data_IF_322845318817
#
_entry.id   IF_322845318817
#
_cell.length_a   1.000
_cell.length_b   1.000
_cell.length_c   1.000
_cell.angle_alpha   90.00
_cell.angle_beta   90.00
_cell.angle_gamma   90.00
#
_symmetry.space_group_name_H-M   'P 1'
#
loop_
_entity.id
_entity.type
_entity.pdbx_description
1 polymer ?
#
# COMPACT_ATOMS: atom_id res chain seq x y z
N UNK A 1 -16.64 -65.06 8.65
CA UNK A 1 -17.77 -64.47 8.22
C UNK A 1 -17.47 -64.05 6.41
N UNK A 2 -18.60 -65.00 5.50
CA UNK A 2 -18.36 -64.74 4.06
C UNK A 2 -18.65 -64.04 3.61
N UNK A 3 -17.86 -62.78 2.75
CA UNK A 3 -17.89 -61.66 1.52
C UNK A 3 -19.02 -62.22 0.75
N UNK A 4 -20.20 -61.26 1.22
CA UNK A 4 -21.60 -61.56 0.27
C UNK A 4 -21.02 -61.40 -1.69
N UNK A 5 -20.56 -61.86 -2.16
CA UNK A 5 -20.58 -61.55 -3.52
C UNK A 5 -21.37 -60.92 -4.44
N UNK A 6 -21.10 -59.63 -4.17
CA UNK A 6 -21.72 -58.51 -4.86
C UNK A 6 -22.38 -58.92 -6.52
N UNK A 7 -23.58 -59.06 -6.75
CA UNK A 7 -24.01 -59.34 -8.23
C UNK A 7 -23.00 -58.70 -9.12
N UNK A 8 -22.92 -58.33 -10.42
CA UNK A 8 -22.32 -57.99 -11.78
C UNK A 8 -23.07 -56.53 -11.44
N UNK A 9 -24.32 -56.71 -11.38
CA UNK A 9 -24.82 -55.26 -11.95
C UNK A 9 -25.03 -54.61 -10.66
N UNK A 10 -24.69 -55.00 -9.55
CA UNK A 10 -24.78 -54.05 -8.24
C UNK A 10 -22.95 -53.70 -8.36
N UNK A 11 -21.79 -54.48 -8.75
CA UNK A 11 -20.84 -53.77 -9.33
C UNK A 11 -20.39 -52.74 -10.56
N UNK A 12 -21.53 -52.61 -11.51
CA UNK A 12 -21.40 -51.75 -12.23
C UNK A 12 -22.36 -50.30 -11.93
N UNK A 13 -23.94 -50.61 -11.05
CA UNK A 13 -23.70 -49.62 -10.35
C UNK A 13 -23.36 -48.76 -9.35
N UNK A 14 -22.21 -49.99 -8.52
CA UNK A 14 -21.15 -49.26 -7.45
C UNK A 14 -20.03 -48.40 -8.64
N UNK A 15 -19.65 -48.78 -9.42
CA UNK A 15 -18.65 -48.70 -10.20
C UNK A 15 -18.90 -47.13 -10.62
N UNK A 16 -20.42 -47.06 -11.37
CA UNK A 16 -20.71 -45.92 -12.41
C UNK A 16 -21.88 -44.67 -11.53
N UNK A 17 -21.74 -44.94 -9.93
CA UNK A 17 -21.83 -44.29 -8.68
C UNK A 17 -20.39 -43.51 -8.31
N UNK A 18 -19.17 -44.47 -8.34
CA UNK A 18 -17.98 -44.11 -8.41
C UNK A 18 -17.78 -43.43 -9.06
N UNK A 19 -17.85 -43.49 -10.24
CA UNK A 19 -17.33 -42.92 -11.57
C UNK A 19 -18.89 -41.38 -12.02
N UNK A 20 -19.77 -41.39 -11.38
CA UNK A 20 -20.35 -40.14 -11.58
C UNK A 20 -19.21 -38.94 -10.19
N UNK A 21 -18.79 -39.64 -9.15
CA UNK A 21 -18.63 -39.03 -7.70
C UNK A 21 -16.66 -38.30 -8.03
N UNK A 22 -16.25 -39.28 -8.78
CA UNK A 22 -15.05 -39.56 -9.59
C UNK A 22 -14.69 -38.88 -11.09
N UNK A 23 -15.76 -38.78 -12.05
CA UNK A 23 -15.56 -38.94 -13.34
C UNK A 23 -16.54 -38.00 -13.93
N UNK A 24 -16.40 -36.76 -13.14
CA UNK A 24 -16.69 -35.23 -14.15
C UNK A 24 -15.14 -35.25 -14.43
N UNK A 25 -14.60 -35.16 -15.21
CA UNK A 25 -13.14 -34.60 -15.58
C UNK A 25 -13.34 -33.23 -15.52
N UNK A 26 -13.68 -32.27 -14.18
CA UNK A 26 -14.64 -31.19 -14.14
C UNK A 26 -13.25 -30.11 -14.45
N UNK A 27 -13.83 -28.86 -15.31
CA UNK A 27 -13.42 -28.13 -14.88
C UNK A 27 -11.80 -27.67 -14.13
N UNK A 28 -11.59 -28.54 -13.03
CA UNK A 28 -11.06 -28.14 -11.78
C UNK A 28 -9.23 -28.64 -12.26
N UNK A 29 -9.04 -29.23 -13.33
CA UNK A 29 -7.25 -29.25 -13.72
C UNK A 29 -7.17 -27.95 -15.30
N UNK A 30 -8.13 -27.48 -15.76
CA UNK A 30 -7.98 -26.49 -16.59
C UNK A 30 -7.05 -25.38 -15.81
N UNK A 31 -7.50 -24.70 -14.39
CA UNK A 31 -6.57 -23.66 -13.95
C UNK A 31 -5.19 -23.83 -13.29
N UNK A 32 -4.83 -25.09 -13.36
CA UNK A 32 -3.78 -25.73 -12.55
C UNK A 32 -2.31 -25.86 -13.83
N UNK A 33 -2.68 -24.58 -14.42
CA UNK A 33 -1.43 -24.59 -16.11
C UNK A 33 -0.57 -23.39 -15.91
N UNK A 34 0.20 -23.66 -16.93
CA UNK A 34 1.32 -21.70 -16.83
C UNK A 34 0.86 -21.05 -17.17
N UNK A 35 -0.71 -20.54 -17.73
CA UNK A 35 -1.32 -19.59 -18.21
C UNK A 35 -1.98 -18.68 -16.91
N UNK A 36 -2.28 -19.67 -16.10
CA UNK A 36 -3.15 -19.39 -14.93
C UNK A 36 -2.12 -19.27 -13.54
N UNK A 37 -1.19 -20.05 -12.94
CA UNK A 37 -0.24 -19.92 -12.18
C UNK A 37 -0.09 -18.88 -11.73
N UNK A 38 0.65 -17.95 -12.72
CA UNK A 38 0.95 -16.69 -11.93
C UNK A 38 -0.49 -15.78 -10.88
N UNK A 39 -1.69 -15.81 -11.93
CA UNK A 39 -3.11 -14.88 -10.99
C UNK A 39 -3.06 -15.98 -10.20
N UNK A 40 -2.89 -17.50 -9.21
CA UNK A 40 -3.22 -17.78 -8.54
C UNK A 40 -2.05 -17.18 -7.81
N UNK A 41 -1.06 -17.62 -7.88
CA UNK A 41 0.05 -17.07 -6.54
C UNK A 41 -0.13 -15.87 -6.68
N UNK A 42 -0.38 -14.75 -7.35
CA UNK A 42 -0.64 -13.38 -7.12
C UNK A 42 -1.94 -13.03 -6.20
N UNK A 43 -2.97 -14.11 -5.95
CA UNK A 43 -4.44 -14.09 -5.27
C UNK A 43 -3.94 -14.89 -3.55
N UNK A 44 -2.67 -15.71 -3.80
CA UNK A 44 -2.42 -16.62 -2.69
C UNK A 44 -1.30 -15.69 -2.31
N UNK A 45 -0.56 -14.65 -2.48
CA UNK A 45 0.07 -13.69 -2.06
C UNK A 45 -0.99 -12.46 -1.28
N UNK A 46 -1.43 -12.49 -1.89
CA UNK A 46 -2.14 -11.34 -1.36
C UNK A 46 -3.29 -11.60 0.13
N UNK A 47 -3.82 -13.09 -0.33
CA UNK A 47 -3.93 -13.63 1.28
C UNK A 47 -2.95 -14.02 2.15
N UNK A 48 -1.52 -14.32 1.84
CA UNK A 48 -0.38 -14.36 2.68
C UNK A 48 -0.51 -13.01 3.65
N UNK A 49 -0.22 -12.07 2.58
CA UNK A 49 0.09 -10.35 2.37
C UNK A 49 -1.00 -10.18 4.15
N UNK A 50 -2.28 -10.41 4.00
CA UNK A 50 -3.06 -10.55 5.17
C UNK A 50 -2.99 -11.04 6.35
N UNK A 51 -2.68 -12.49 5.88
CA UNK A 51 -2.45 -13.45 7.15
C UNK A 51 -1.47 -12.54 7.92
N UNK A 52 -0.22 -11.99 7.12
CA UNK A 52 0.86 -10.96 8.07
C UNK A 52 0.67 -9.86 8.52
N UNK A 53 -0.39 -9.00 8.00
CA UNK A 53 -0.56 -8.13 8.74
C UNK A 53 -1.42 -7.97 9.72
N UNK A 54 -2.53 -9.29 9.83
CA UNK A 54 -3.48 -9.54 10.89
C UNK A 54 -2.93 -10.41 12.05
N UNK A 55 -1.18 -10.18 12.29
CA UNK A 55 -0.82 -10.95 13.36
C UNK A 55 -0.91 -12.72 13.20
N UNK A 56 -1.32 -13.38 11.90
CA UNK A 56 -1.81 -14.69 11.48
C UNK A 56 -3.24 -14.64 12.73
N UNK A 57 -3.95 -13.93 12.80
CA UNK A 57 -5.23 -14.08 13.58
C UNK A 57 -6.18 -14.66 12.28
N UNK A 58 -6.05 -14.18 10.90
CA UNK A 58 -6.77 -14.55 10.03
C UNK A 58 -6.90 -15.95 9.86
N UNK A 59 -7.96 -16.95 9.41
CA UNK A 59 -8.71 -17.84 9.78
C UNK A 59 -8.94 -18.71 8.18
N UNK A 60 -8.61 -20.08 8.13
CA UNK A 60 -9.22 -20.91 6.84
C UNK A 60 -10.66 -20.07 6.59
N UNK A 61 -11.58 -19.72 7.47
CA UNK A 61 -13.05 -19.63 7.27
C UNK A 61 -13.06 -18.21 6.54
N UNK A 62 -12.57 -17.09 7.23
CA UNK A 62 -12.64 -16.01 6.66
C UNK A 62 -12.07 -15.80 5.32
N UNK A 63 -10.89 -16.37 5.23
CA UNK A 63 -10.06 -17.03 3.52
C UNK A 63 -11.34 -17.24 2.52
N UNK A 64 -12.12 -18.35 3.15
CA UNK A 64 -12.79 -19.13 2.31
C UNK A 64 -14.45 -17.86 1.98
N UNK A 65 -14.60 -17.41 2.76
CA UNK A 65 -15.67 -16.22 2.62
C UNK A 65 -15.31 -15.02 1.61
N UNK A 66 -14.26 -14.72 2.29
CA UNK A 66 -13.39 -13.54 1.43
C UNK A 66 -13.45 -14.29 -0.27
N UNK A 67 -12.99 -15.23 -0.69
CA UNK A 67 -12.92 -15.52 -1.59
C UNK A 67 -14.29 -16.16 -2.39
N UNK A 68 -15.36 -16.07 -1.82
CA UNK A 68 -16.83 -16.01 -2.40
C UNK A 68 -17.57 -15.39 -2.39
N UNK A 69 -17.38 -14.18 -1.94
CA UNK A 69 -17.78 -12.87 -1.92
C UNK A 69 -16.98 -11.83 -3.74
N UNK A 70 -15.39 -12.39 -3.76
CA UNK A 70 -14.92 -11.85 -4.27
C UNK A 70 -15.40 -12.48 -5.89
N UNK A 71 -15.56 -14.29 -6.07
CA UNK A 71 -16.56 -14.56 -6.99
C UNK A 71 -17.58 -14.19 -6.77
N UNK A 72 -18.34 -13.86 -6.40
CA UNK A 72 -19.82 -13.35 -6.50
C UNK A 72 -20.18 -11.62 -7.02
N UNK A 73 -18.67 -10.97 -6.75
CA UNK A 73 -18.62 -9.39 -7.47
C UNK A 73 -18.06 -9.66 -8.80
N UNK A 74 -17.20 -10.89 -9.25
CA UNK A 74 -16.70 -10.85 -10.41
C UNK A 74 -17.88 -11.55 -11.27
N UNK A 75 -18.48 -12.08 -10.79
CA UNK A 75 -20.42 -12.59 -11.43
C UNK A 75 -21.18 -11.51 -11.81
N UNK A 76 -21.41 -10.23 -10.75
CA UNK A 76 -22.26 -9.39 -10.91
C UNK A 76 -21.95 -8.11 -11.89
N UNK A 77 -20.27 -8.10 -12.43
CA UNK A 77 -20.40 -6.82 -12.80
C UNK A 77 -18.84 -6.83 -13.34
N UNK A 78 -18.25 -5.85 -14.32
CA UNK A 78 -17.01 -5.77 -14.40
C UNK A 78 -15.95 -5.98 -13.67
N UNK A 79 -15.02 -6.57 -13.35
CA UNK A 79 -13.63 -6.21 -12.27
C UNK A 79 -13.08 -4.97 -12.00
N UNK A 80 -13.60 -4.46 -10.60
CA UNK A 80 -13.56 -3.64 -9.82
C UNK A 80 -11.71 -3.33 -9.70
N UNK A 81 -10.68 -2.66 -9.71
CA UNK A 81 -9.27 -2.64 -8.77
C UNK A 81 -9.74 -2.33 -7.39
N UNK A 82 -8.54 -2.34 -6.93
CA UNK A 82 -8.25 -2.16 -5.12
C UNK A 82 -8.63 -0.75 -5.37
N UNK A 83 -9.12 -0.23 -3.99
CA UNK A 83 -9.14 1.11 -3.73
C UNK A 83 -7.78 1.63 -3.62
N UNK A 84 -7.13 2.63 -4.10
CA UNK A 84 -6.31 3.14 -3.28
C UNK A 84 -6.68 3.91 -1.99
N UNK A 85 -5.74 3.02 -0.82
CA UNK A 85 -6.10 3.41 0.58
C UNK A 85 -4.78 3.39 0.99
N UNK A 86 -4.96 4.80 1.73
CA UNK A 86 -3.58 5.49 2.43
C UNK A 86 -3.46 4.55 3.88
N UNK A 87 -4.79 4.15 4.54
CA UNK A 87 -4.54 3.89 5.68
C UNK A 87 -5.44 3.09 5.82
N UNK A 88 -5.49 1.39 6.10
CA UNK A 88 -6.32 0.12 6.15
C UNK A 88 -6.42 -0.14 7.57
N UNK A 89 -8.11 0.54 8.22
CA UNK A 89 -8.53 0.31 9.55
C UNK A 89 -8.63 -1.64 9.43
N UNK A 90 -7.85 -2.02 10.48
CA UNK A 90 -7.81 -3.28 10.61
C UNK A 90 -9.11 -3.78 11.88
N UNK A 91 -9.96 -4.16 11.40
CA UNK A 91 -10.91 -4.46 12.21
C UNK A 91 -10.84 -6.10 12.65
N UNK A 92 -11.08 -6.45 14.18
CA UNK A 92 -10.41 -7.61 14.22
C UNK A 92 -11.62 -8.65 13.97
N UNK A 93 -11.54 -9.64 13.24
CA UNK A 93 -12.96 -10.39 12.85
C UNK A 93 -13.77 -10.14 11.79
N UNK A 94 -13.06 -9.10 10.87
CA UNK A 94 -13.86 -8.54 9.77
C UNK A 94 -12.42 -8.74 8.68
N UNK A 95 -11.59 -9.48 8.52
CA UNK A 95 -10.51 -9.87 7.31
C UNK A 95 -11.17 -9.62 6.09
N UNK A 96 -12.34 -10.26 5.72
CA UNK A 96 -12.87 -10.76 4.38
C UNK A 96 -12.49 -9.55 3.39
N UNK A 97 -13.07 -8.09 4.17
CA UNK A 97 -12.77 -7.08 2.75
C UNK A 97 -10.94 -6.67 2.65
N UNK A 98 -10.28 -7.23 3.75
CA UNK A 98 -9.11 -6.93 3.88
C UNK A 98 -8.57 -8.31 2.83
N UNK A 99 -8.55 -9.06 2.77
CA UNK A 99 -8.67 -10.34 1.38
C UNK A 99 -8.56 -10.04 0.37
N UNK A 100 -9.79 -9.83 0.56
CA UNK A 100 -9.97 -9.16 -1.13
C UNK A 100 -9.05 -8.13 -1.79
N UNK A 101 -9.38 -6.91 -0.77
CA UNK A 101 -8.46 -5.83 -1.38
C UNK A 101 -6.99 -6.51 -1.75
N UNK A 102 -6.15 -6.76 -0.66
CA UNK A 102 -5.12 -7.16 -1.16
C UNK A 102 -4.70 -8.68 -2.39
N UNK A 103 -5.96 -9.15 -2.99
CA UNK A 103 -5.65 -10.05 -3.92
C UNK A 103 -6.12 -9.33 -4.88
N UNK A 104 -6.90 -7.88 -4.79
CA UNK A 104 -7.33 -7.33 -6.20
C UNK A 104 -5.77 -5.94 -6.22
N UNK A 105 -4.94 -5.72 -5.18
CA UNK A 105 -4.08 -5.05 -5.30
C UNK A 105 -2.93 -5.86 -6.37
N UNK A 106 -2.44 -7.26 -5.82
CA UNK A 106 -1.77 -7.84 -6.09
C UNK A 106 -2.19 -8.34 -7.84
N UNK A 107 -3.42 -8.27 -8.05
CA UNK A 107 -3.71 -8.59 -9.65
C UNK A 107 -4.03 -7.69 -10.42
N UNK A 108 -4.09 -6.23 -9.98
CA UNK A 108 -3.14 -4.83 -10.57
C UNK A 108 -2.23 -5.09 -10.75
N UNK A 109 -0.97 -5.10 -9.81
CA UNK A 109 0.12 -5.13 -10.53
C UNK A 109 0.51 -5.95 -11.34
N UNK A 110 0.07 -7.12 -11.33
CA UNK A 110 0.26 -8.29 -12.13
C UNK A 110 -0.25 -7.67 -13.67
N UNK A 111 -1.42 -7.05 -13.75
CA UNK A 111 -1.52 -6.55 -14.91
C UNK A 111 -1.70 -5.63 -15.10
N UNK A 112 -0.91 -4.51 -14.54
CA UNK A 112 -0.34 -3.66 -15.35
C UNK A 112 1.10 -4.24 -16.21
N UNK A 113 1.29 -5.30 -15.96
CA UNK A 113 2.27 -5.66 -16.82
C UNK A 113 1.76 -6.70 -18.10
N UNK A 114 0.83 -7.21 -17.76
CA UNK A 114 0.11 -8.30 -18.60
C UNK A 114 -0.98 -8.58 -18.75
N UNK A 115 -1.68 -9.01 -19.87
CA UNK A 115 -3.45 -9.06 -20.07
C UNK A 115 -3.69 -9.55 -18.69
N UNK A 116 -4.88 -8.57 -19.10
CA UNK A 116 -5.86 -9.41 -17.64
C UNK A 116 -7.01 -10.55 -18.52
N UNK A 117 -7.10 -11.48 -17.19
CA UNK A 117 -8.10 -12.42 -17.47
C UNK A 117 -9.31 -12.36 -17.40
N UNK A 118 -9.92 -12.61 -18.57
CA UNK A 118 -11.27 -12.84 -18.46
C UNK A 118 -12.07 -13.12 -16.67
N UNK A 119 -13.09 -12.42 -16.23
CA UNK A 119 -13.44 -12.66 -15.30
C UNK A 119 -13.77 -14.24 -14.89
N UNK A 120 -14.63 -15.15 -16.03
CA UNK A 120 -14.72 -16.53 -15.81
C UNK A 120 -13.33 -17.15 -15.65
N UNK A 121 -12.10 -16.91 -16.43
CA UNK A 121 -11.18 -17.47 -15.82
C UNK A 121 -10.51 -17.09 -14.52
N UNK A 122 -10.64 -15.87 -13.89
CA UNK A 122 -10.41 -15.49 -12.47
C UNK A 122 -11.17 -16.20 -11.46
N UNK A 123 -12.21 -16.03 -11.72
CA UNK A 123 -13.30 -17.26 -10.79
C UNK A 123 -12.96 -18.71 -10.77
N UNK A 124 -12.34 -19.21 -11.95
CA UNK A 124 -11.76 -20.45 -11.46
C UNK A 124 -10.66 -20.62 -11.10
N UNK A 125 -9.84 -19.61 -10.95
CA UNK A 125 -8.33 -19.10 -10.36
C UNK A 125 -9.04 -19.49 -8.97
N UNK A 126 -9.21 -18.53 -8.52
CA UNK A 126 -10.07 -18.54 -6.97
C UNK A 126 -11.20 -19.72 -6.52
N UNK A 127 -11.71 -20.69 -7.10
CA UNK A 127 -11.89 -22.21 -6.94
C UNK A 127 -10.94 -23.35 -7.18
N UNK A 128 -9.65 -22.48 -7.29
CA UNK A 128 -8.86 -23.96 -7.47
C UNK A 128 -8.42 -23.41 -5.96
N UNK A 129 -7.77 -22.25 -5.68
CA UNK A 129 -7.81 -21.67 -4.27
C UNK A 129 -8.68 -22.15 -3.25
N UNK A 130 -9.81 -22.32 -3.32
CA UNK A 130 -11.37 -22.87 -2.22
C UNK A 130 -10.44 -24.18 -2.09
N UNK A 131 -10.73 -25.29 -3.37
CA UNK A 131 -10.54 -26.58 -3.61
C UNK A 131 -8.69 -26.71 -2.91
N UNK A 132 -8.03 -26.21 -2.92
CA UNK A 132 -6.59 -25.95 -2.03
C UNK A 132 -6.73 -25.98 -0.63
N UNK A 133 -7.50 -25.61 -0.16
CA UNK A 133 -8.55 -24.85 1.32
C UNK A 133 -9.13 -26.32 1.82
N UNK A 134 -9.62 -26.37 0.99
CA UNK A 134 -10.61 -27.80 1.71
C UNK A 134 -9.75 -29.09 1.60
N UNK A 135 -8.69 -28.96 0.88
CA UNK A 135 -7.55 -30.15 1.14
C UNK A 135 -6.26 -29.89 2.84
N UNK A 136 -6.36 -28.38 2.56
CA UNK A 136 -5.57 -28.65 3.89
C UNK A 136 -5.92 -27.96 4.85
N UNK A 137 -7.06 -27.36 4.93
CA UNK A 137 -8.09 -27.08 5.98
C UNK A 137 -8.17 -28.11 7.38
N UNK A 138 -8.21 -28.39 8.76
CA UNK A 138 -8.68 -29.04 9.73
C UNK A 138 -10.44 -28.53 10.24
N UNK A 139 -10.41 -29.57 10.77
CA UNK A 139 -11.82 -29.23 11.23
C UNK A 139 -11.78 -27.92 12.13
N UNK A 140 -12.81 -27.15 12.23
CA UNK A 140 -12.73 -26.54 13.39
C UNK A 140 -13.26 -24.50 12.51
N UNK A 141 -13.72 -24.10 13.28
CA UNK A 141 -13.77 -22.28 13.08
C UNK A 141 -12.62 -22.04 12.67
N UNK A 142 -12.07 -22.19 14.01
CA UNK A 142 -10.29 -21.48 13.86
C UNK A 142 -9.84 -22.07 13.26
N UNK A 143 -9.73 -23.05 12.42
CA UNK A 143 -8.66 -23.72 11.26
C UNK A 143 -7.46 -22.60 10.54
N UNK A 144 -6.28 -22.69 10.89
CA UNK A 144 -5.38 -22.47 10.14
C UNK A 144 -4.92 -23.38 9.17
N UNK A 145 -5.34 -24.55 8.81
CA UNK A 145 -4.46 -25.62 8.01
C UNK A 145 -3.73 -25.22 6.75
N UNK A 146 -4.09 -24.20 6.12
CA UNK A 146 -4.51 -24.22 4.71
C UNK A 146 -3.43 -22.51 4.85
N UNK A 147 -3.66 -22.19 6.00
CA UNK A 147 -2.55 -20.67 6.25
C UNK A 147 -1.30 -20.84 6.41
N UNK A 148 -1.48 -22.29 7.30
CA UNK A 148 0.09 -22.97 7.89
C UNK A 148 1.08 -23.28 6.74
N UNK A 149 0.10 -24.04 5.45
CA UNK A 149 0.64 -24.07 4.29
C UNK A 149 0.92 -23.45 3.43
N UNK A 150 0.32 -22.26 3.65
CA UNK A 150 0.83 -21.18 2.50
C UNK A 150 1.94 -20.13 3.11
N UNK A 151 2.14 -20.83 4.44
CA UNK A 151 2.82 -19.43 5.27
C UNK A 151 4.67 -20.43 5.01
N UNK A 152 4.49 -21.60 4.79
CA UNK A 152 5.54 -22.73 4.48
C UNK A 152 6.24 -22.75 2.80
N UNK A 153 4.98 -22.79 2.70
CA UNK A 153 4.77 -22.75 0.72
C UNK A 153 5.68 -21.25 0.41
N UNK A 154 5.19 -20.26 1.10
CA UNK A 154 5.89 -18.68 0.65
C UNK A 154 7.61 -18.51 1.02
N UNK A 155 7.76 -18.93 2.08
CA UNK A 155 8.36 -18.95 2.74
C UNK A 155 9.86 -19.34 2.01
N UNK A 156 9.12 -20.95 1.03
CA UNK A 156 9.61 -21.87 0.60
C UNK A 156 10.91 -20.88 -1.07
N UNK A 157 9.43 -19.98 -1.41
CA UNK A 157 9.58 -19.33 -3.07
C UNK A 157 10.28 -17.54 -2.28
N UNK A 158 10.60 -17.52 -1.51
CA UNK A 158 11.53 -16.52 -1.07
C UNK A 158 10.57 -15.24 -1.07
N UNK A 159 9.42 -15.41 -0.49
CA UNK A 159 8.68 -14.46 -0.77
C UNK A 159 8.57 -14.02 0.93
N UNK A 160 8.90 -12.62 1.25
CA UNK A 160 9.47 -12.13 2.38
C UNK A 160 8.32 -10.90 2.66
N UNK A 161 7.07 -11.00 3.59
CA UNK A 161 5.86 -9.33 3.59
C UNK A 161 6.95 -9.14 5.28
N UNK A 162 7.38 -8.32 5.27
CA UNK A 162 7.75 -7.33 6.62
C UNK A 162 6.90 -6.12 6.70
N UNK A 163 5.90 -5.96 7.90
CA UNK A 163 5.15 -4.99 8.13
C UNK A 163 5.93 -4.09 9.24
N UNK A 164 6.27 -3.09 8.31
CA UNK A 164 6.87 -1.51 8.63
C UNK A 164 5.84 -1.68 9.65
N UNK A 165 6.85 -0.47 11.24
CA UNK A 165 6.04 -0.62 11.90
C UNK A 165 5.80 1.06 11.41
N UNK A 166 4.42 1.52 12.00
CA UNK A 166 3.84 2.61 11.55
C UNK A 166 4.30 3.71 12.32
N UNK A 167 5.59 3.46 13.03
CA UNK A 167 6.47 4.61 13.76
C UNK A 167 7.69 4.89 13.07
N UNK A 168 8.00 4.64 12.19
CA UNK A 168 8.65 4.79 10.76
C UNK A 168 7.75 5.64 9.53
N UNK A 169 6.29 5.57 9.69
CA UNK A 169 5.68 6.79 9.05
C UNK A 169 5.23 7.52 9.83
N UNK A 170 4.96 8.03 10.76
CA UNK A 170 5.09 9.30 11.35
C UNK A 170 5.84 9.86 10.57
N UNK A 171 5.45 10.72 9.54
CA UNK A 171 5.93 11.58 8.88
C UNK A 171 5.66 12.59 9.67
N UNK A 172 6.62 12.84 10.26
CA UNK A 172 7.02 14.57 11.18
C UNK A 172 6.64 15.68 9.98
N UNK A 173 4.85 15.97 10.13
CA UNK A 173 4.59 17.06 9.77
C UNK A 173 5.17 17.97 10.30
N UNK A 174 6.76 18.41 9.62
CA UNK A 174 7.81 19.41 9.63
C UNK A 174 6.60 20.42 9.58
N UNK A 175 6.33 20.62 10.53
CA UNK A 175 5.61 22.25 10.78
C UNK A 175 5.90 23.18 10.09
N UNK A 176 5.58 23.68 9.25
CA UNK A 176 6.46 24.46 8.27
C UNK A 176 6.62 25.60 8.80
N UNK A 177 8.23 25.84 9.25
CA UNK A 177 8.41 26.64 9.68
C UNK A 177 8.32 28.07 9.68
N UNK A 178 8.39 29.32 10.09
CA UNK A 178 7.95 30.95 9.57
C UNK A 178 9.29 31.42 9.38
N UNK A 179 10.50 30.14 9.12
CA UNK A 179 11.75 30.73 8.63
C UNK A 179 11.82 29.76 6.80
N UNK A 180 11.29 28.31 6.80
CA UNK A 180 10.59 27.44 5.74
C UNK A 180 10.05 28.31 4.75
N UNK A 181 8.94 29.02 5.75
CA UNK A 181 7.98 29.60 4.32
C UNK A 181 8.47 30.86 3.79
N UNK A 182 9.21 31.93 5.04
CA UNK A 182 9.96 33.11 4.66
C UNK A 182 11.31 32.98 3.63
N UNK A 183 11.53 31.36 3.28
CA UNK A 183 12.76 31.24 2.81
C UNK A 183 12.03 31.03 1.02
N UNK A 184 10.67 30.34 1.39
CA UNK A 184 9.89 30.00 -0.50
C UNK A 184 9.77 31.20 -0.65
N UNK A 185 9.18 32.20 -0.11
CA UNK A 185 8.98 33.45 -0.46
C UNK A 185 9.85 33.89 -1.46
N UNK A 186 11.16 33.79 -0.55
CA UNK A 186 12.58 34.63 -0.93
C UNK A 186 13.09 34.01 -2.17
N UNK A 187 12.81 32.59 -2.28
CA UNK A 187 13.37 31.93 -3.66
C UNK A 187 12.78 32.26 -4.75
N UNK A 188 11.18 32.37 -4.45
CA UNK A 188 10.00 32.94 -6.14
C UNK A 188 10.59 34.13 -6.01
N UNK A 189 10.97 34.86 -5.27
CA UNK A 189 10.96 36.35 -5.81
C UNK A 189 12.28 36.37 -6.69
N UNK A 190 13.52 35.80 -5.98
CA UNK A 190 14.74 35.55 -6.47
C UNK A 190 14.51 34.75 -8.58
N UNK A 191 13.68 33.48 -8.07
CA UNK A 191 13.14 33.04 -9.93
C UNK A 191 12.85 33.56 -10.50
N UNK A 192 11.55 34.41 -10.13
CA UNK A 192 10.46 35.16 -10.64
C UNK A 192 11.03 36.72 -11.28
N UNK A 193 11.58 37.41 -10.26
CA UNK A 193 12.69 38.68 -10.22
C UNK A 193 11.21 39.76 -10.84
N UNK A 194 10.11 39.47 -9.80
CA UNK A 194 8.96 40.69 -9.86
C UNK A 194 8.78 40.89 -8.49
N UNK A 195 8.20 41.98 -8.86
CA UNK A 195 7.94 43.12 -7.37
C UNK A 195 6.95 42.61 -6.68
N UNK A 196 5.96 41.50 -6.82
CA UNK A 196 5.00 41.20 -6.26
C UNK A 196 5.27 40.12 -5.21
N UNK A 197 6.30 39.33 -5.87
CA UNK A 197 7.27 38.30 -5.05
C UNK A 197 7.51 39.13 -3.94
N UNK A 198 8.48 40.02 -4.40
CA UNK A 198 9.37 40.80 -3.81
C UNK A 198 8.52 41.33 -2.54
N UNK A 199 7.37 41.94 -2.48
CA UNK A 199 6.59 42.77 -1.83
C UNK A 199 5.72 41.20 -0.92
N UNK A 200 5.50 40.49 -1.11
CA UNK A 200 5.26 39.21 -0.46
C UNK A 200 6.13 38.98 0.49
N UNK A 201 7.50 38.39 0.49
CA UNK A 201 8.94 38.41 0.79
C UNK A 201 8.76 39.62 1.95
N UNK A 202 8.95 40.35 1.45
CA UNK A 202 9.21 41.80 2.66
C UNK A 202 8.24 41.88 3.57
N UNK A 203 6.77 41.44 3.02
CA UNK A 203 5.89 41.49 4.03
C UNK A 203 5.93 40.75 5.18
N UNK A 204 6.31 39.39 4.56
CA UNK A 204 6.51 38.54 5.62
C UNK A 204 7.66 38.92 6.47
N UNK A 205 9.13 38.87 6.12
CA UNK A 205 10.10 39.47 6.74
C UNK A 205 9.73 40.28 7.94
N UNK A 206 8.74 41.47 7.63
CA UNK A 206 8.58 42.47 8.16
C UNK A 206 7.73 41.91 9.59
N UNK A 207 6.88 41.19 9.17
CA UNK A 207 5.64 40.30 10.12
C UNK A 207 6.47 40.05 11.28
N UNK A 208 7.39 38.65 10.57
CA UNK A 208 8.42 37.94 11.65
C UNK A 208 9.21 38.42 12.51
N UNK A 209 9.83 40.36 12.35
CA UNK A 209 10.61 41.31 12.70
C UNK A 209 9.61 41.75 13.79
N UNK A 210 8.04 41.55 13.48
CA UNK A 210 7.19 42.11 14.77
C UNK A 210 6.95 41.03 15.74
N UNK A 211 7.22 40.18 15.58
CA UNK A 211 7.03 38.75 16.37
C UNK A 211 8.62 38.32 17.16
N UNK A 212 9.65 39.17 16.83
CA UNK A 212 10.67 38.96 17.28
C UNK A 212 11.52 37.93 17.36
N UNK A 213 11.43 37.63 15.74
CA UNK A 213 12.14 36.03 15.16
C UNK A 213 13.16 36.77 14.12
N UNK A 214 13.93 37.82 14.48
CA UNK A 214 14.82 38.64 14.00
C UNK A 214 16.59 37.84 13.70
N UNK A 215 16.36 36.25 13.84
CA UNK A 215 17.46 35.62 13.77
C UNK A 215 17.19 34.38 12.62
N UNK A 216 15.94 33.96 12.41
CA UNK A 216 15.22 33.50 10.79
C UNK A 216 15.21 34.25 10.08
N UNK A 217 14.82 35.73 9.98
CA UNK A 217 14.73 36.56 8.67
C UNK A 217 16.49 37.07 8.67
N UNK A 218 17.29 37.02 9.23
CA UNK A 218 18.75 37.02 9.20
C UNK A 218 19.45 36.20 8.48
N UNK A 219 18.80 34.52 8.80
CA UNK A 219 19.33 33.47 8.26
C UNK A 219 18.97 33.17 6.40
N UNK A 220 17.66 33.82 6.50
CA UNK A 220 17.14 33.54 4.61
C UNK A 220 17.38 34.74 4.16
N UNK A 221 17.38 35.69 4.68
CA UNK A 221 18.13 37.16 4.11
C UNK A 221 19.54 36.39 4.11
N UNK A 222 20.68 36.12 4.16
CA UNK A 222 21.66 35.48 4.07
C UNK A 222 21.73 34.84 3.47
N UNK A 223 21.07 33.25 2.81
CA UNK A 223 20.87 32.17 2.53
C UNK A 223 20.54 32.43 0.99
N UNK A 224 20.28 33.53 0.54
CA UNK A 224 19.48 34.16 -0.45
C UNK A 224 20.49 35.06 -1.24
N UNK A 225 21.15 36.00 -0.53
CA UNK A 225 22.59 36.42 -1.01
C UNK A 225 23.53 35.38 -1.16
N UNK A 226 24.15 34.15 -0.87
CA UNK A 226 24.66 33.69 -0.67
C UNK A 226 24.83 32.83 -1.81
N UNK A 227 22.80 32.24 -2.32
CA UNK A 227 22.53 31.62 -3.35
C UNK A 227 22.82 32.90 -4.87
N UNK A 228 22.97 33.76 -4.66
CA UNK A 228 22.60 34.62 -6.62
C UNK A 228 24.27 35.23 -6.14
N UNK A 229 24.56 35.86 -4.96
CA UNK A 229 25.55 36.88 -4.95
C UNK A 229 25.58 38.14 -5.84
N UNK A 230 24.43 38.40 -6.08
CA UNK A 230 24.16 39.99 -7.05
C UNK A 230 23.98 41.05 -6.36
N UNK A 231 24.91 42.18 -6.59
CA UNK A 231 24.49 43.12 -6.01
C UNK A 231 23.18 43.87 -5.50
N UNK A 232 22.58 44.35 -6.63
CA UNK A 232 21.04 44.25 -6.77
C UNK A 232 20.22 43.61 -5.22
N UNK A 233 20.42 42.35 -5.28
CA UNK A 233 19.80 41.71 -4.39
C UNK A 233 20.09 42.01 -2.71
N UNK A 234 21.69 41.89 -2.60
CA UNK A 234 22.14 42.85 -0.95
C UNK A 234 21.71 44.02 -1.24
N UNK A 235 21.70 45.18 -2.17
CA UNK A 235 20.73 46.08 -1.58
C UNK A 235 19.62 45.98 -1.57
N UNK A 236 18.52 45.26 -2.22
CA UNK A 236 17.22 45.29 -1.25
C UNK A 236 17.06 44.28 -0.51
N UNK A 237 18.00 43.27 -0.11
CA UNK A 237 17.33 42.62 1.25
C UNK A 237 18.13 43.76 2.70
N UNK A 238 19.19 44.75 2.36
CA UNK A 238 19.79 45.92 3.46
C UNK A 238 19.01 46.38 4.59
N UNK A 239 17.56 46.76 4.21
CA UNK A 239 16.90 47.46 4.67
C UNK A 239 16.07 46.18 6.20
N UNK A 240 16.32 45.14 5.25
CA UNK A 240 15.74 44.14 6.14
C UNK A 240 16.61 43.63 7.29
N UNK A 241 17.63 43.28 6.71
CA UNK A 241 18.70 43.00 7.59
C UNK A 241 19.08 44.21 8.90
N UNK A 242 19.11 45.13 8.20
CA UNK A 242 19.40 46.23 9.00
C UNK A 242 18.63 46.55 10.29
N UNK A 243 17.28 46.02 9.67
CA UNK A 243 16.41 46.31 11.11
C UNK A 243 16.21 44.73 11.82
N UNK A 244 16.68 43.56 11.11
CA UNK A 244 17.00 42.33 12.36
C UNK A 244 17.65 42.53 13.23
N UNK A 245 19.06 43.07 12.68
CA UNK A 245 20.16 43.14 13.44
C UNK A 245 20.28 44.29 14.37
N UNK A 246 19.75 44.75 14.14
CA UNK A 246 19.30 46.20 15.26
C UNK A 246 18.63 45.58 16.32
N UNK A 247 17.48 44.61 16.11
CA UNK A 247 16.38 44.45 17.15
C UNK A 247 17.22 43.19 18.15
N UNK A 248 18.57 42.50 17.62
CA UNK A 248 19.33 41.99 18.31
C UNK A 248 20.69 42.39 18.84
N UNK A 249 20.72 43.72 18.74
CA UNK A 249 21.42 44.68 19.22
C UNK A 249 22.66 44.44 18.65
N UNK A 250 23.10 43.88 17.55
CA UNK A 250 24.45 43.80 17.01
C UNK A 250 24.32 44.72 15.83
N UNK A 251 25.57 45.32 15.52
CA UNK A 251 26.19 46.13 14.65
C UNK A 251 26.40 45.71 13.20
N UNK A 252 25.39 46.22 12.90
CA UNK A 252 25.54 45.84 11.46
C UNK A 252 26.27 46.18 10.52
N UNK A 253 27.20 44.96 9.83
CA UNK A 253 28.74 45.52 8.64
C UNK A 253 29.41 45.12 9.71
N UNK A 254 29.58 45.09 11.08
CA UNK A 254 30.93 44.78 11.82
C UNK A 254 31.69 43.53 11.63
N UNK A 255 32.92 43.28 10.75
CA UNK A 255 33.27 41.74 10.77
C UNK A 255 33.51 41.44 12.02
N UNK A 256 33.46 39.94 12.09
CA UNK A 256 33.80 39.39 13.37
C UNK A 256 35.39 39.73 13.93
N UNK A 257 35.78 40.41 14.75
CA UNK A 257 37.29 41.02 15.30
C UNK A 257 38.15 39.50 15.58
#
# INVERSE_FOLDING_TARGET
MPKKRLSRDQKRKQKLRKKRRTGRAGPRKKYRTEKYIMTIMRAEVGIYETFRMTERQLTDGEVRLALRQLIAELRSGPYTPAEVREVVEIREGEYEDLVIWNIKRNWDDLFATQPRHPNADLIGCLRTILDSIETWATPGPASRGYLSYLEGFMGRMGVTVERLPLSEWEEEEEEETAEAYLQELGEDWLRFRDREAWQAFEGEARAMLGQRQAQEVINVCQHLIGQVNEPWVIEELRPLLRAAYGQLGVPFGRPPG
#
